data_IF_342880259769
#
_entry.id   IF_342880259769
#
_cell.length_a   1.000
_cell.length_b   1.000
_cell.length_c   1.000
_cell.angle_alpha   90.00
_cell.angle_beta   90.00
_cell.angle_gamma   90.00
#
_symmetry.space_group_name_H-M   'P 1'
#
loop_
_entity.id
_entity.type
_entity.pdbx_description
1 polymer ?
#
# COMPACT_ATOMS: atom_id res chain seq x y z
N UNK A 1 -34.70 41.00 -19.28
CA UNK A 1 -35.06 39.82 -18.52
C UNK A 1 -33.99 39.78 -17.48
N UNK A 2 -32.72 39.31 -17.70
CA UNK A 2 -31.81 38.48 -16.30
C UNK A 2 -31.46 39.80 -15.77
N UNK A 3 -31.44 41.08 -16.23
CA UNK A 3 -31.03 42.44 -15.42
C UNK A 3 -31.76 42.59 -14.44
N UNK A 4 -33.63 42.37 -14.61
CA UNK A 4 -34.12 42.43 -13.96
C UNK A 4 -34.55 41.29 -12.34
N UNK A 5 -34.05 40.51 -12.86
CA UNK A 5 -34.19 38.74 -11.62
C UNK A 5 -32.64 39.04 -10.99
N UNK A 6 -31.37 39.67 -11.11
CA UNK A 6 -30.32 40.07 -10.63
C UNK A 6 -30.97 41.09 -10.05
N UNK A 7 -31.42 42.73 -10.06
CA UNK A 7 -31.90 43.16 -9.41
C UNK A 7 -32.61 42.61 -8.46
N UNK A 8 -33.56 41.59 -8.24
CA UNK A 8 -34.65 40.84 -7.63
C UNK A 8 -33.31 40.03 -6.84
N UNK A 9 -32.46 39.89 -6.76
CA UNK A 9 -31.65 39.16 -5.99
C UNK A 9 -31.24 39.72 -4.83
N UNK A 10 -30.15 41.05 -5.75
CA UNK A 10 -29.72 42.32 -4.67
C UNK A 10 -31.00 42.81 -3.74
N UNK A 11 -31.67 43.17 -4.42
CA UNK A 11 -32.80 43.65 -3.88
C UNK A 11 -33.25 42.98 -2.34
N UNK A 12 -33.30 41.75 -2.29
CA UNK A 12 -34.39 41.16 -1.35
C UNK A 12 -33.14 39.91 -0.92
N UNK A 13 -31.99 40.25 0.34
CA UNK A 13 -30.95 39.72 0.02
C UNK A 13 -31.49 38.66 1.03
N UNK A 14 -31.93 38.50 2.31
CA UNK A 14 -32.36 37.29 3.16
C UNK A 14 -33.38 36.30 2.73
N UNK A 15 -33.70 36.93 1.65
CA UNK A 15 -34.73 35.84 0.70
C UNK A 15 -33.97 35.08 -0.20
N UNK A 16 -32.88 35.49 -0.87
CA UNK A 16 -31.84 34.76 -1.85
C UNK A 16 -30.61 34.16 -1.42
N UNK A 17 -29.86 34.87 -0.26
CA UNK A 17 -28.93 34.42 0.42
C UNK A 17 -28.97 32.76 1.36
N UNK A 18 -30.14 32.71 1.72
CA UNK A 18 -30.13 31.56 2.61
C UNK A 18 -29.92 30.41 1.72
N UNK A 19 -30.94 30.43 0.49
CA UNK A 19 -31.57 29.17 -0.32
C UNK A 19 -29.95 29.04 -1.09
N UNK A 20 -29.41 30.09 -1.32
CA UNK A 20 -27.58 30.25 -2.05
C UNK A 20 -26.82 29.41 -1.59
N UNK A 21 -26.54 29.94 0.20
CA UNK A 21 -25.76 29.63 1.04
C UNK A 21 -25.76 27.77 1.00
N UNK A 22 -27.26 27.32 1.24
CA UNK A 22 -27.67 26.00 1.54
C UNK A 22 -27.60 25.68 0.10
N UNK A 23 -27.66 25.91 -1.26
CA UNK A 23 -27.08 25.09 -2.37
C UNK A 23 -25.89 24.98 -2.24
N UNK A 24 -25.25 26.07 -1.56
CA UNK A 24 -23.38 25.91 -1.94
C UNK A 24 -22.75 24.59 -0.71
N UNK A 25 -23.54 24.82 0.47
CA UNK A 25 -22.69 23.79 0.89
C UNK A 25 -23.25 22.55 0.43
N UNK A 26 -24.28 22.17 0.38
CA UNK A 26 -24.50 20.92 -0.45
C UNK A 26 -23.67 20.26 -1.32
N UNK A 27 -23.44 21.12 -2.85
CA UNK A 27 -22.60 21.25 -3.16
C UNK A 27 -21.01 21.27 -3.08
N UNK A 28 -21.01 21.55 -2.81
CA UNK A 28 -19.17 21.92 -1.60
C UNK A 28 -19.04 20.48 -1.12
N UNK A 29 -19.93 19.88 -0.02
CA UNK A 29 -19.82 18.91 0.24
C UNK A 29 -20.09 17.41 -0.25
N UNK A 30 -20.69 17.24 -1.64
CA UNK A 30 -20.72 16.14 -2.31
C UNK A 30 -19.57 16.44 -2.98
N UNK A 31 -19.24 17.73 -3.79
CA UNK A 31 -17.66 17.53 -4.32
C UNK A 31 -16.68 17.22 -3.45
N UNK A 32 -16.76 17.75 -2.24
CA UNK A 32 -15.44 17.76 -1.10
C UNK A 32 -15.49 16.09 -0.95
N UNK A 33 -16.73 15.38 -1.17
CA UNK A 33 -16.88 14.01 -0.52
C UNK A 33 -16.32 12.84 -1.51
N UNK A 34 -17.09 13.89 -2.85
CA UNK A 34 -16.44 12.99 -4.11
C UNK A 34 -15.08 12.70 -4.08
N UNK A 35 -14.57 13.86 -4.33
CA UNK A 35 -12.77 14.36 -4.48
C UNK A 35 -12.10 13.13 -3.35
N UNK A 36 -12.58 13.20 -2.05
CA UNK A 36 -12.08 13.04 -1.27
C UNK A 36 -11.72 11.32 -1.50
N UNK A 37 -12.97 10.86 -1.23
CA UNK A 37 -13.10 8.96 -1.49
C UNK A 37 -12.30 9.18 -2.79
N UNK A 38 -12.48 9.86 -4.04
CA UNK A 38 -11.94 9.27 -5.14
C UNK A 38 -10.11 9.38 -5.13
N UNK A 39 -9.05 10.00 -3.90
CA UNK A 39 -7.99 9.96 -3.42
C UNK A 39 -7.95 9.04 -2.40
N UNK A 40 -8.88 8.51 -1.48
CA UNK A 40 -8.54 7.45 -0.60
C UNK A 40 -8.34 6.35 -1.68
N UNK A 41 -9.56 6.25 -2.34
CA UNK A 41 -9.20 4.80 -3.42
C UNK A 41 -8.30 4.21 -4.50
N UNK A 42 -7.75 5.69 -5.22
CA UNK A 42 -6.51 5.40 -5.68
C UNK A 42 -5.22 4.98 -4.63
N UNK A 43 -4.87 6.01 -3.09
CA UNK A 43 -4.33 5.76 -2.58
C UNK A 43 -4.24 4.25 -2.02
N UNK A 44 -5.52 3.28 -2.01
CA UNK A 44 -6.00 1.97 -1.32
C UNK A 44 -5.35 1.28 -2.59
N UNK A 45 -5.54 1.57 -4.13
CA UNK A 45 -5.15 0.68 -5.14
C UNK A 45 -3.45 0.80 -5.16
N UNK A 46 -2.55 2.49 -4.77
CA UNK A 46 -0.93 2.12 -5.22
C UNK A 46 -0.67 1.29 -3.68
N UNK A 47 -1.03 1.43 -2.64
CA UNK A 47 -0.66 0.30 -1.71
C UNK A 47 -0.59 -0.88 -1.48
N UNK A 48 -2.03 -0.96 -1.90
CA UNK A 48 -2.65 -2.72 -2.13
C UNK A 48 -1.52 -3.37 -3.81
N UNK A 49 -1.15 -2.60 -4.48
CA UNK A 49 0.06 -2.83 -5.33
C UNK A 49 1.24 -3.00 -5.34
N UNK A 50 2.00 -1.81 -4.49
CA UNK A 50 2.94 -2.06 -3.45
C UNK A 50 3.38 -3.23 -2.76
N UNK A 51 2.47 -3.51 -1.62
CA UNK A 51 2.59 -4.55 -0.46
C UNK A 51 2.36 -5.79 -1.05
N UNK A 52 1.11 -6.13 -1.84
CA UNK A 52 0.59 -7.47 -2.12
C UNK A 52 0.28 -8.09 -3.15
N UNK A 53 -0.40 -7.51 -4.09
CA UNK A 53 -0.60 -7.68 -6.05
C UNK A 53 0.67 -7.67 -6.56
N UNK A 54 1.45 -6.04 -6.66
CA UNK A 54 1.97 -5.46 -8.08
C UNK A 54 0.81 -5.70 -8.91
N UNK A 55 1.31 -4.70 -10.06
CA UNK A 55 0.03 -4.15 -11.34
C UNK A 55 -0.05 -5.84 -11.75
N UNK A 56 1.34 -6.83 -11.43
CA UNK A 56 1.71 -8.21 -12.10
C UNK A 56 1.95 -8.64 -11.33
N UNK A 57 1.41 -10.30 -11.14
CA UNK A 57 2.12 -10.86 -9.93
C UNK A 57 2.44 -12.49 -11.01
N UNK A 58 3.87 -12.85 -11.03
CA UNK A 58 3.96 -14.03 -11.23
C UNK A 58 3.78 -15.25 -9.77
N UNK A 59 3.07 -16.58 -9.81
CA UNK A 59 3.13 -17.13 -8.91
C UNK A 59 3.16 -18.49 -9.70
N UNK A 60 3.36 -19.75 -9.17
CA UNK A 60 2.87 -20.62 -9.17
C UNK A 60 1.06 -21.47 -9.15
N UNK A 61 0.60 -22.04 -10.15
CA UNK A 61 -0.59 -21.94 -9.97
C UNK A 61 -1.12 -22.57 -8.75
N UNK A 62 -0.82 -23.59 -7.80
CA UNK A 62 -0.77 -24.15 -6.78
C UNK A 62 -0.85 -23.27 -5.50
N UNK A 63 -0.04 -22.05 -5.62
CA UNK A 63 0.31 -20.94 -4.66
C UNK A 63 -1.06 -20.14 -4.86
N UNK A 64 -1.73 -20.05 -6.64
CA UNK A 64 -3.13 -19.31 -7.16
C UNK A 64 -4.46 -19.79 -6.64
N UNK A 65 -4.24 -21.05 -6.27
CA UNK A 65 -5.70 -21.70 -5.94
C UNK A 65 -5.45 -21.52 -4.44
N UNK A 66 -5.19 -21.25 -3.94
CA UNK A 66 -4.68 -21.37 -2.15
C UNK A 66 -4.03 -20.03 -1.57
N UNK A 67 -4.35 -19.38 -2.47
CA UNK A 67 -3.58 -17.76 -1.80
C UNK A 67 -4.30 -17.29 -0.64
N UNK A 68 -5.30 -17.74 -0.09
CA UNK A 68 -5.34 -17.28 1.18
C UNK A 68 -4.58 -18.24 2.63
N UNK A 69 -4.16 -18.77 2.10
CA UNK A 69 -3.24 -19.55 3.25
C UNK A 69 -1.83 -19.31 3.01
N UNK A 70 -1.54 -18.57 1.71
CA UNK A 70 0.20 -18.15 1.70
C UNK A 70 1.16 -19.31 2.02
N UNK A 71 0.83 -20.24 0.64
CA UNK A 71 1.19 -21.67 0.84
C UNK A 71 2.86 -21.36 0.09
N UNK A 72 3.92 -21.49 1.31
CA UNK A 72 5.10 -21.25 0.61
C UNK A 72 5.69 -22.80 0.36
N UNK A 73 5.14 -23.89 0.72
CA UNK A 73 5.10 -25.36 -0.24
C UNK A 73 5.41 -24.95 -1.94
N UNK A 74 4.12 -23.85 -1.97
CA UNK A 74 4.03 -23.86 -3.74
C UNK A 74 4.68 -22.74 -4.03
N UNK A 75 6.05 -22.31 -3.15
CA UNK A 75 6.85 -20.58 -3.69
C UNK A 75 7.48 -21.27 -5.39
N UNK A 76 7.76 -20.32 -5.86
CA UNK A 76 8.85 -20.53 -6.72
C UNK A 76 10.13 -20.68 -6.80
N UNK A 77 10.33 -21.98 -7.00
CA UNK A 77 12.05 -22.58 -7.01
C UNK A 77 12.99 -22.32 -8.34
N UNK A 78 14.19 -21.61 -7.90
CA UNK A 78 15.12 -21.37 -9.19
C UNK A 78 14.46 -19.73 -9.64
N UNK A 79 13.99 -19.18 -8.89
CA UNK A 79 13.47 -17.85 -9.56
C UNK A 79 14.36 -17.16 -10.22
N UNK A 80 15.72 -17.04 -10.38
CA UNK A 80 16.93 -16.23 -11.04
C UNK A 80 16.40 -16.44 -12.32
N UNK A 81 16.12 -17.74 -13.46
CA UNK A 81 16.05 -17.93 -14.65
C UNK A 81 14.75 -17.41 -14.79
N UNK A 82 13.73 -17.05 -13.96
CA UNK A 82 12.36 -16.60 -14.79
C UNK A 82 12.60 -15.02 -14.43
N UNK A 83 13.17 -14.47 -13.52
CA UNK A 83 13.20 -13.08 -13.18
C UNK A 83 14.33 -12.76 -14.41
N UNK A 84 15.28 -13.44 -15.13
CA UNK A 84 16.09 -12.95 -16.11
C UNK A 84 15.03 -13.26 -17.63
N UNK A 85 14.67 -13.93 -17.65
CA UNK A 85 13.48 -13.76 -18.89
C UNK A 85 12.32 -12.73 -18.68
N UNK A 86 11.86 -12.32 -17.47
CA UNK A 86 11.42 -11.35 -17.27
C UNK A 86 11.43 -9.73 -17.57
N UNK A 87 12.74 -9.57 -17.18
CA UNK A 87 13.40 -8.41 -17.61
C UNK A 87 13.82 -8.45 -18.83
N UNK A 88 14.01 -9.63 -19.59
CA UNK A 88 14.62 -9.53 -20.96
C UNK A 88 13.74 -8.99 -22.01
N UNK A 89 11.98 -9.26 -21.61
CA UNK A 89 10.81 -9.25 -22.04
C UNK A 89 10.15 -8.24 -21.77
N UNK A 90 10.20 -7.81 -20.39
CA UNK A 90 9.73 -6.55 -19.91
C UNK A 90 10.54 -5.45 -19.52
N UNK A 91 11.63 -5.09 -19.74
CA UNK A 91 12.16 -4.25 -19.49
C UNK A 91 12.19 -3.14 -18.70
N UNK A 92 10.92 -2.70 -18.66
CA UNK A 92 10.14 -1.43 -18.45
C UNK A 92 9.66 -1.55 -16.44
N UNK A 93 9.70 -2.73 -16.50
CA UNK A 93 8.97 -3.33 -15.42
C UNK A 93 9.59 -3.38 -14.55
N UNK A 94 9.43 -3.41 -13.40
CA UNK A 94 9.94 -3.81 -12.30
C UNK A 94 9.72 -4.73 -11.15
N UNK A 95 10.59 -6.29 -11.43
CA UNK A 95 10.02 -7.38 -11.04
C UNK A 95 10.67 -7.39 -9.33
N UNK A 96 9.90 -7.80 -8.85
CA UNK A 96 10.36 -8.08 -7.42
C UNK A 96 10.02 -9.52 -6.71
N UNK A 97 11.22 -10.07 -5.30
CA UNK A 97 10.97 -11.26 -5.41
C UNK A 97 9.75 -11.19 -4.04
N UNK A 98 8.95 -11.59 -3.58
CA UNK A 98 7.97 -11.64 -1.99
C UNK A 98 7.92 -12.82 -1.66
N UNK A 99 8.25 -12.96 -0.26
CA UNK A 99 7.31 -14.31 -0.08
C UNK A 99 6.92 -13.86 1.35
N UNK A 100 5.84 -14.43 1.61
CA UNK A 100 4.39 -14.10 3.13
C UNK A 100 4.86 -15.13 3.55
N UNK A 101 4.83 -15.38 5.07
CA UNK A 101 4.91 -16.34 5.78
C UNK A 101 4.21 -16.51 7.29
N UNK A 102 3.27 -16.78 7.38
CA UNK A 102 3.08 -17.24 9.07
C UNK A 102 3.67 -18.29 9.64
N UNK A 103 4.03 -17.94 11.08
CA UNK A 103 4.84 -18.44 11.58
C UNK A 103 4.54 -18.27 12.99
N UNK A 104 5.15 -18.82 14.29
CA UNK A 104 5.70 -18.61 15.65
C UNK A 104 6.86 -17.83 16.06
N UNK A 105 6.54 -16.68 16.58
CA UNK A 105 7.85 -16.13 16.56
C UNK A 105 8.23 -16.62 18.42
N UNK A 106 8.88 -17.28 18.80
CA UNK A 106 9.27 -17.79 19.69
C UNK A 106 10.24 -16.49 20.58
N UNK A 107 10.31 -16.57 21.37
CA UNK A 107 11.36 -15.84 22.65
C UNK A 107 11.68 -16.12 23.77
N UNK A 108 13.22 -16.78 23.80
CA UNK A 108 13.58 -17.23 24.32
C UNK A 108 14.13 -16.87 26.03
N UNK A 109 14.42 -17.55 27.66
CA UNK A 109 14.98 -16.79 28.57
C UNK A 109 16.13 -16.92 28.47
N UNK A 110 17.36 -16.56 29.71
CA UNK A 110 18.15 -16.39 29.76
C UNK A 110 18.90 -17.86 29.72
N UNK A 111 18.00 -18.90 29.83
CA UNK A 111 18.50 -20.48 29.69
C UNK A 111 18.32 -21.00 28.26
N UNK A 112 17.96 -20.06 27.22
CA UNK A 112 17.57 -20.51 26.05
C UNK A 112 16.27 -20.88 25.71
N UNK A 113 15.76 -21.15 26.64
CA UNK A 113 14.20 -22.39 27.05
C UNK A 113 12.91 -21.11 26.23
N UNK A 114 11.58 -21.78 25.87
CA UNK A 114 10.62 -20.76 25.35
C UNK A 114 10.20 -20.11 26.43
N UNK A 115 10.44 -18.66 26.50
CA UNK A 115 9.55 -18.06 27.95
C UNK A 115 7.84 -17.84 27.21
N UNK A 116 8.31 -17.44 25.92
CA UNK A 116 6.90 -16.60 25.60
C UNK A 116 6.87 -16.74 23.87
N UNK A 117 5.32 -17.47 23.11
CA UNK A 117 5.53 -17.77 21.98
C UNK A 117 4.27 -17.70 21.64
N UNK A 118 4.36 -16.69 20.44
CA UNK A 118 3.42 -15.78 19.40
C UNK A 118 3.01 -16.08 18.27
N UNK A 119 1.70 -15.65 18.13
CA UNK A 119 1.80 -16.26 15.99
C UNK A 119 2.38 -14.97 15.87
N UNK A 120 3.15 -14.85 14.29
CA UNK A 120 3.72 -13.64 13.65
C UNK A 120 3.45 -13.92 12.17
N UNK A 121 3.12 -13.08 11.48
CA UNK A 121 2.86 -12.98 9.97
C UNK A 121 4.34 -11.74 9.70
N UNK A 122 5.08 -12.63 8.40
CA UNK A 122 6.09 -11.88 8.04
C UNK A 122 5.94 -11.87 6.80
N UNK A 123 6.87 -10.46 6.09
CA UNK A 123 7.13 -10.43 4.75
C UNK A 123 8.19 -9.87 4.55
N UNK A 124 9.19 -10.89 3.38
CA UNK A 124 10.49 -10.86 2.72
C UNK A 124 11.11 -9.65 2.31
N UNK A 125 11.92 -8.88 2.62
CA UNK A 125 12.39 -7.92 2.18
C UNK A 125 13.82 -7.41 1.61
N UNK A 126 13.81 -7.30 0.60
CA UNK A 126 15.73 -7.47 0.27
C UNK A 126 15.94 -5.45 0.58
N UNK A 127 16.80 -5.57 2.10
CA UNK A 127 16.83 -4.50 2.13
C UNK A 127 18.72 -4.07 1.96
N UNK A 128 19.02 -5.12 1.63
CA UNK A 128 20.69 -5.24 1.58
C UNK A 128 21.00 -4.89 0.17
N UNK A 129 20.67 -5.67 -0.76
CA UNK A 129 20.85 -5.64 -1.94
C UNK A 129 21.37 -4.55 -2.50
N UNK A 130 22.60 -4.09 -3.26
CA UNK A 130 22.79 -2.85 -3.70
C UNK A 130 21.80 -1.78 -4.81
N UNK A 131 21.18 -2.94 -5.81
CA UNK A 131 20.09 -2.06 -6.35
C UNK A 131 18.83 -2.24 -5.80
N UNK A 132 18.40 -2.92 -4.58
CA UNK A 132 17.07 -2.68 -4.11
C UNK A 132 16.37 -2.10 -3.87
N UNK A 133 15.26 -1.55 -4.87
CA UNK A 133 13.92 -0.50 -4.36
C UNK A 133 13.29 -0.54 -3.28
N UNK A 134 13.56 -1.49 -2.60
CA UNK A 134 12.13 -1.93 -1.51
C UNK A 134 12.13 -0.78 -0.73
N UNK A 135 13.39 0.21 -0.40
CA UNK A 135 13.22 0.68 0.56
C UNK A 135 12.50 2.16 0.64
N UNK A 136 12.59 2.70 -0.63
CA UNK A 136 11.72 3.82 -1.26
C UNK A 136 10.26 3.33 -1.64
N UNK A 137 10.02 2.19 -2.27
CA UNK A 137 8.95 1.62 -2.57
C UNK A 137 7.95 1.58 -1.35
N UNK A 138 8.67 0.78 -0.23
CA UNK A 138 7.95 0.24 0.80
C UNK A 138 8.19 2.01 1.71
N UNK A 139 8.35 2.90 1.70
CA UNK A 139 8.86 4.65 2.52
C UNK A 139 8.98 3.93 3.50
N UNK A 140 10.25 2.91 3.36
CA UNK A 140 10.98 2.92 4.45
C UNK A 140 11.71 3.82 5.11
N UNK A 141 12.81 4.53 4.31
CA UNK A 141 13.52 5.70 4.60
C UNK A 141 12.83 6.93 4.93
N UNK A 142 11.42 7.04 4.64
CA UNK A 142 10.48 8.41 5.33
C UNK A 142 9.75 7.94 6.52
N UNK A 143 9.76 6.97 6.36
CA UNK A 143 8.86 6.33 7.87
C UNK A 143 9.90 6.32 9.05
N UNK A 144 11.05 5.96 8.70
CA UNK A 144 12.29 6.31 10.32
C UNK A 144 12.52 7.48 10.77
N UNK A 145 11.67 7.81 11.98
CA UNK A 145 11.37 8.48 12.65
C UNK A 145 12.50 8.70 13.92
N UNK A 146 12.96 7.60 14.42
CA UNK A 146 14.40 7.09 14.90
C UNK A 146 14.94 5.55 14.89
N UNK A 147 16.45 5.42 14.84
CA UNK A 147 16.77 4.71 14.55
C UNK A 147 17.76 4.52 13.22
N UNK A 148 18.38 3.44 13.26
CA UNK A 148 19.23 3.31 11.78
C UNK A 148 18.56 2.01 11.04
N UNK A 149 18.38 1.63 10.01
CA UNK A 149 18.05 1.08 9.24
C UNK A 149 19.32 -0.32 9.23
N UNK A 150 18.86 -1.86 9.59
CA UNK A 150 19.64 -2.82 9.37
C UNK A 150 20.71 -2.45 8.32
N UNK A 151 21.88 -2.83 8.42
CA UNK A 151 22.97 -2.91 7.76
C UNK A 151 23.83 -4.24 7.55
N UNK A 152 23.68 -4.80 8.69
CA UNK A 152 24.24 -6.21 8.38
C UNK A 152 23.19 -7.34 8.73
N UNK A 153 23.30 -8.35 7.76
CA UNK A 153 21.78 -9.77 8.42
C UNK A 153 22.44 -9.64 9.98
N UNK A 154 20.87 -10.33 10.64
CA UNK A 154 20.32 -10.51 11.37
C UNK A 154 20.50 -8.86 12.50
N UNK A 155 20.38 -8.44 11.89
CA UNK A 155 19.88 -6.77 12.64
C UNK A 155 18.69 -6.67 12.67
N UNK A 156 18.12 -5.89 13.61
CA UNK A 156 16.80 -5.63 13.97
C UNK A 156 16.43 -4.21 14.13
N UNK A 157 15.49 -3.58 13.51
CA UNK A 157 14.89 -2.17 14.13
C UNK A 157 14.24 -1.73 15.13
#
# INVERSE_FOLDING_TARGET
MIKFLLKGVFRDHHRSFFPAITVSIGVALTVLMNCYLTGVFGDMIDVNAKFQTGHVKVMTRGYADNIDQMPNDYAIVGVDEILNNLHNRYPEMIFINRIKFGGLLDVADENGETKIQGPTMGTAVDLLSENSTELDRLNIRKSIIRGELPQKPGEIL
#
